data_IF_405550868244
#
_entry.id   IF_405550868244
#
_cell.length_a   1.000
_cell.length_b   1.000
_cell.length_c   1.000
_cell.angle_alpha   90.00
_cell.angle_beta   90.00
_cell.angle_gamma   90.00
#
_symmetry.space_group_name_H-M   'P 1'
#
loop_
_entity.id
_entity.type
_entity.pdbx_description
1 polymer ?
#
# COMPACT_ATOMS: atom_id res chain seq x y z
N UNK A 1 26.98 20.92 30.20
CA UNK A 1 26.19 21.37 29.46
C UNK A 1 25.73 20.95 27.69
N UNK A 2 27.16 21.55 27.11
CA UNK A 2 27.08 21.51 25.61
C UNK A 2 27.09 19.84 25.08
N UNK A 3 27.42 18.96 25.85
CA UNK A 3 27.66 17.83 25.47
C UNK A 3 26.72 17.04 25.47
N UNK A 4 25.80 17.07 26.37
CA UNK A 4 24.33 16.78 26.77
C UNK A 4 23.20 17.25 25.86
N UNK A 5 23.36 18.63 25.35
CA UNK A 5 23.09 18.77 24.26
C UNK A 5 22.68 18.50 22.97
N UNK A 6 23.78 18.11 22.52
CA UNK A 6 24.42 17.60 21.16
C UNK A 6 23.78 16.06 21.05
N UNK A 7 24.19 15.15 22.54
CA UNK A 7 23.31 14.36 22.55
C UNK A 7 22.06 14.06 22.59
N UNK A 8 21.23 14.89 23.07
CA UNK A 8 19.99 15.04 23.11
C UNK A 8 19.25 15.27 21.36
N UNK A 9 20.14 16.25 21.01
CA UNK A 9 19.86 16.63 19.56
C UNK A 9 20.27 14.89 18.42
N UNK A 10 21.35 14.71 18.65
CA UNK A 10 21.67 13.19 17.69
C UNK A 10 20.71 12.10 18.28
N UNK A 11 20.10 12.32 19.43
CA UNK A 11 18.82 10.84 20.13
C UNK A 11 18.21 11.31 19.33
N UNK A 12 17.68 12.90 19.14
CA UNK A 12 16.21 13.21 18.72
C UNK A 12 15.85 12.78 17.21
N UNK A 13 16.81 13.22 16.21
CA UNK A 13 17.29 13.35 15.27
C UNK A 13 17.61 11.58 14.78
N UNK A 14 18.05 10.40 15.30
CA UNK A 14 18.07 9.02 15.47
C UNK A 14 16.79 8.74 15.51
N UNK A 15 15.75 9.47 16.66
CA UNK A 15 14.18 8.29 16.74
C UNK A 15 13.24 9.07 15.88
N UNK A 16 14.06 10.13 14.92
CA UNK A 16 13.21 9.97 13.36
C UNK A 16 12.74 8.91 12.54
N UNK A 17 12.43 7.85 13.12
CA UNK A 17 11.72 6.67 12.54
C UNK A 17 11.07 6.89 10.98
N UNK A 18 12.19 6.14 10.40
CA UNK A 18 11.55 5.32 9.04
C UNK A 18 10.25 6.27 8.32
N UNK A 19 9.55 7.57 8.43
CA UNK A 19 8.56 7.16 8.11
C UNK A 19 8.38 7.28 6.98
N UNK A 20 8.27 5.86 6.18
CA UNK A 20 7.99 5.38 5.17
C UNK A 20 6.76 4.48 4.89
N UNK A 21 6.20 3.84 4.23
CA UNK A 21 4.85 3.05 3.30
C UNK A 21 5.16 2.32 2.63
N UNK A 22 4.90 1.19 2.42
CA UNK A 22 4.81 0.95 0.41
C UNK A 22 3.37 0.08 0.06
N UNK A 23 2.94 0.47 -0.65
CA UNK A 23 1.81 -0.45 -1.63
C UNK A 23 2.90 -1.23 -2.71
N UNK A 24 1.99 -2.56 -2.73
CA UNK A 24 2.79 -3.31 -3.73
C UNK A 24 1.48 -4.42 -4.28
N UNK A 25 0.91 -3.90 -5.61
CA UNK A 25 -0.08 -4.89 -6.32
C UNK A 25 0.21 -5.90 -7.11
N UNK A 26 0.50 -6.62 -7.50
CA UNK A 26 0.60 -7.79 -8.08
C UNK A 26 -0.72 -8.62 -8.96
N UNK A 27 -0.54 -8.15 -10.17
CA UNK A 27 -1.75 -9.02 -11.05
C UNK A 27 -1.29 -10.52 -10.89
N UNK A 28 -1.84 -11.49 -10.42
CA UNK A 28 -2.00 -12.91 -10.59
C UNK A 28 -3.58 -13.41 -11.21
N UNK A 29 -3.88 -12.68 -11.86
CA UNK A 29 -5.03 -12.86 -13.29
C UNK A 29 -4.53 -14.00 -14.09
N UNK A 30 -5.80 -14.89 -14.14
CA UNK A 30 -5.06 -16.22 -15.28
C UNK A 30 -5.85 -15.66 -16.57
N UNK A 31 -5.10 -16.14 -17.40
CA UNK A 31 -5.43 -16.04 -18.91
C UNK A 31 -4.47 -14.51 -19.35
N UNK A 32 -3.70 -14.45 -19.30
CA UNK A 32 -2.92 -13.25 -19.27
C UNK A 32 -3.70 -11.87 -19.30
N UNK A 33 -4.67 -11.93 -18.32
CA UNK A 33 -5.15 -10.19 -18.05
C UNK A 33 -4.82 -9.83 -17.86
N UNK A 34 -4.41 -8.14 -18.41
CA UNK A 34 -3.68 -7.07 -18.29
C UNK A 34 -4.21 -6.57 -16.64
N UNK A 35 -3.88 -5.58 -15.48
CA UNK A 35 -4.60 -5.04 -14.34
C UNK A 35 -4.02 -3.97 -14.76
N UNK A 36 -5.38 -2.91 -15.03
CA UNK A 36 -5.79 -1.62 -14.95
C UNK A 36 -5.55 -1.31 -13.16
N UNK A 37 -4.59 -0.03 -12.86
CA UNK A 37 -4.34 0.21 -11.21
C UNK A 37 -4.26 1.96 -11.62
N UNK A 38 -5.35 2.53 -10.82
CA UNK A 38 -5.31 3.94 -10.57
C UNK A 38 -5.29 4.16 -8.94
N UNK A 39 -4.57 4.55 -8.29
CA UNK A 39 -4.47 5.32 -6.76
C UNK A 39 -4.46 6.50 -6.93
N UNK A 40 -4.83 7.20 -5.47
CA UNK A 40 -4.90 8.57 -5.14
C UNK A 40 -4.35 8.53 -3.92
N UNK A 41 -3.99 9.98 -3.50
CA UNK A 41 -4.10 10.54 -2.24
C UNK A 41 -4.36 11.97 -2.18
N UNK A 42 -5.57 12.14 -1.03
CA UNK A 42 -6.12 13.51 -1.41
C UNK A 42 -6.60 13.75 -2.10
N UNK A 43 -6.21 14.60 -3.22
CA UNK A 43 -6.23 15.25 -4.28
C UNK A 43 -5.17 15.16 -5.25
N UNK A 44 -4.78 14.66 -4.88
CA UNK A 44 -3.46 13.70 -5.78
C UNK A 44 -3.69 12.24 -6.27
N UNK A 45 -3.93 12.30 -7.72
CA UNK A 45 -4.26 11.23 -8.70
C UNK A 45 -2.79 10.95 -9.19
N UNK A 46 -2.48 10.09 -9.26
CA UNK A 46 -0.98 8.92 -10.15
C UNK A 46 -2.11 8.60 -11.14
N UNK A 47 -0.64 8.70 -12.01
CA UNK A 47 -0.91 8.23 -13.49
C UNK A 47 -1.77 6.70 -13.21
N UNK A 48 -2.38 6.41 -14.06
CA UNK A 48 -2.90 4.67 -14.46
C UNK A 48 -1.80 4.17 -14.93
N UNK A 49 -1.58 2.57 -13.64
CA UNK A 49 -0.35 1.76 -14.51
C UNK A 49 -1.11 0.80 -15.06
N UNK A 50 -0.83 0.26 -15.82
CA UNK A 50 -0.89 -1.17 -16.83
C UNK A 50 -0.21 -2.08 -16.05
N UNK A 51 -0.48 -3.57 -15.14
CA UNK A 51 0.65 -4.22 -15.15
C UNK A 51 0.03 -5.34 -15.70
N UNK A 52 1.36 -5.97 -16.32
CA UNK A 52 1.35 -7.07 -17.20
C UNK A 52 1.18 -8.62 -16.20
N UNK A 53 0.36 -9.76 -17.15
CA UNK A 53 0.18 -10.59 -16.14
C UNK A 53 1.64 -11.29 -15.45
N UNK A 54 1.39 -11.67 -13.73
CA UNK A 54 2.58 -12.21 -13.22
C UNK A 54 3.61 -10.88 -12.81
N UNK A 55 3.39 -9.81 -13.34
CA UNK A 55 4.20 -8.47 -12.96
C UNK A 55 3.00 -7.86 -11.88
N UNK A 56 3.99 -6.84 -11.25
CA UNK A 56 3.91 -6.02 -9.72
C UNK A 56 3.90 -4.83 -10.18
N UNK A 57 3.40 -3.61 -9.24
CA UNK A 57 3.42 -2.38 -8.90
C UNK A 57 3.97 -2.28 -7.65
N UNK A 58 4.78 -1.33 -7.61
CA UNK A 58 5.24 -0.99 -5.75
C UNK A 58 5.33 0.57 -5.97
N UNK A 59 4.51 1.11 -4.70
CA UNK A 59 4.94 2.16 -4.82
C UNK A 59 5.66 2.66 -3.01
N UNK A 60 6.79 3.55 -2.88
CA UNK A 60 7.17 3.82 -1.77
C UNK A 60 6.91 5.19 -1.64
N UNK A 61 6.36 5.65 -0.57
CA UNK A 61 6.18 7.13 -0.16
C UNK A 61 6.12 7.47 1.22
N UNK A 62 6.62 8.42 1.62
CA UNK A 62 6.67 8.98 2.99
C UNK A 62 5.32 9.05 3.28
N UNK A 63 5.26 8.74 4.67
CA UNK A 63 4.13 9.01 5.95
C UNK A 63 3.88 10.01 6.39
N UNK A 64 3.00 10.84 6.81
CA UNK A 64 3.00 12.01 7.28
C UNK A 64 3.02 11.48 8.58
N UNK A 65 3.94 12.89 9.62
CA UNK A 65 4.39 12.11 11.61
C UNK A 65 2.72 12.27 12.21
N UNK A 66 2.00 13.51 11.50
CA UNK A 66 0.27 13.26 11.92
C UNK A 66 -0.62 12.06 12.18
N UNK A 67 0.01 10.88 11.08
CA UNK A 67 -0.95 10.07 11.02
C UNK A 67 -1.81 9.91 10.30
N UNK A 68 -1.94 10.95 9.05
CA UNK A 68 -3.42 11.07 8.00
C UNK A 68 -2.60 10.57 6.78
N UNK A 69 -1.38 9.73 6.29
CA UNK A 69 -1.77 9.51 4.97
C UNK A 69 -2.35 7.98 4.98
N UNK A 70 -3.02 8.43 3.82
CA UNK A 70 -3.58 7.31 2.90
C UNK A 70 -4.12 7.13 1.75
N UNK A 71 -3.61 6.21 0.94
CA UNK A 71 -3.92 6.14 -0.44
C UNK A 71 -4.96 5.06 -0.62
N UNK A 72 -6.07 5.41 -1.25
CA UNK A 72 -7.11 4.90 -2.35
C UNK A 72 -6.65 4.20 -3.49
N UNK A 73 -6.99 3.07 -4.08
CA UNK A 73 -6.89 2.32 -5.32
C UNK A 73 -7.81 1.74 -6.10
N UNK A 74 -7.69 2.07 -7.00
CA UNK A 74 -8.93 1.27 -8.00
C UNK A 74 -8.53 0.51 -8.82
N UNK A 75 -9.02 -0.79 -9.12
CA UNK A 75 -8.28 -1.88 -9.83
C UNK A 75 -9.26 -2.42 -10.47
N UNK A 76 -9.09 -2.51 -12.18
CA UNK A 76 -9.98 -2.97 -12.63
C UNK A 76 -9.74 -4.08 -13.82
N UNK A 77 -9.75 -5.14 -14.49
CA UNK A 77 -9.83 -6.28 -15.05
C UNK A 77 -10.69 -6.94 -15.93
N UNK A 78 -10.44 -7.66 -16.70
CA UNK A 78 -11.65 -8.32 -17.65
C UNK A 78 -11.89 -7.29 -18.97
N UNK A 79 -12.58 -7.90 -19.96
CA UNK A 79 -12.29 -7.07 -21.41
C UNK A 79 -12.72 -5.66 -20.86
N UNK A 80 -12.78 -4.82 -21.66
CA UNK A 80 -12.82 -3.43 -21.30
C UNK A 80 -12.84 -2.81 -20.12
N UNK A 81 -12.10 -3.50 -18.99
CA UNK A 81 -12.04 -3.58 -17.95
C UNK A 81 -13.39 -3.11 -17.01
N UNK A 82 -14.19 -3.86 -17.57
CA UNK A 82 -15.55 -4.25 -16.98
C UNK A 82 -15.61 -4.32 -15.18
N UNK A 83 -15.08 -5.25 -14.99
CA UNK A 83 -14.98 -6.17 -13.27
C UNK A 83 -13.87 -4.79 -12.78
N UNK A 84 -14.15 -3.67 -11.59
CA UNK A 84 -13.79 -3.02 -10.93
C UNK A 84 -14.05 -2.82 -9.42
N UNK A 85 -12.92 -2.40 -8.61
CA UNK A 85 -13.17 -2.48 -7.29
C UNK A 85 -12.23 -1.58 -6.60
N UNK A 86 -12.66 -0.80 -6.00
CA UNK A 86 -12.24 0.84 -5.28
C UNK A 86 -11.98 0.25 -3.91
N UNK A 87 -10.71 0.60 -3.34
CA UNK A 87 -10.77 0.14 -1.97
C UNK A 87 -9.41 0.80 -0.93
N UNK A 88 -9.22 0.90 0.13
CA UNK A 88 -8.07 1.59 0.89
C UNK A 88 -6.76 0.51 0.79
N UNK A 89 -5.93 0.87 -0.73
CA UNK A 89 -4.78 0.15 -0.36
C UNK A 89 -3.53 0.65 0.62
N UNK A 90 -3.56 1.68 1.93
CA UNK A 90 -2.94 2.17 2.55
C UNK A 90 -3.58 3.01 3.50
N UNK A 91 -3.35 3.18 5.05
CA UNK A 91 -3.83 3.69 6.17
C UNK A 91 -3.16 3.76 7.01
N UNK A 92 -2.63 4.82 7.35
CA UNK A 92 -1.39 5.07 8.58
C UNK A 92 -3.24 5.45 9.93
N UNK A 93 -2.33 4.62 11.09
CA UNK A 93 -3.43 5.13 11.77
C UNK A 93 -2.51 5.17 12.89
N UNK A 94 -1.17 4.67 13.09
CA UNK A 94 -0.14 5.23 14.32
C UNK A 94 1.24 5.41 13.52
N UNK A 95 2.32 5.50 13.99
CA UNK A 95 3.65 5.62 13.85
C UNK A 95 4.04 4.06 13.86
N UNK A 96 3.40 2.58 14.40
CA UNK A 96 3.57 1.69 13.99
C UNK A 96 3.74 1.12 12.86
N UNK A 97 2.57 1.56 12.17
CA UNK A 97 2.46 1.97 10.54
C UNK A 97 3.25 2.54 9.60
N UNK A 98 4.58 3.08 9.83
CA UNK A 98 6.07 3.37 9.54
C UNK A 98 6.89 1.87 9.09
N UNK A 99 6.90 2.15 7.73
CA UNK A 99 8.10 0.88 7.52
C UNK A 99 6.70 -0.55 6.70
N UNK A 100 5.23 -0.31 6.67
CA UNK A 100 4.65 -0.98 6.60
C UNK A 100 4.40 -1.40 5.25
N UNK A 101 4.42 -2.73 5.08
CA UNK A 101 4.08 -3.18 3.30
C UNK A 101 3.00 -3.55 3.17
N UNK A 102 2.01 -3.11 2.68
CA UNK A 102 0.78 -3.61 2.24
C UNK A 102 0.60 -3.98 0.47
N UNK A 103 0.56 -5.79 1.18
CA UNK A 103 0.84 -6.64 -0.16
C UNK A 103 -0.73 -6.93 -1.13
N UNK A 104 -1.10 -6.29 -2.15
CA UNK A 104 -2.22 -6.65 -2.88
C UNK A 104 -2.26 -7.69 -3.47
N UNK A 105 -2.69 -9.10 -4.19
CA UNK A 105 -3.11 -9.33 -5.16
C UNK A 105 -4.40 -9.54 -5.90
N UNK A 106 -4.46 -9.30 -6.77
CA UNK A 106 -5.31 -9.37 -7.56
C UNK A 106 -5.63 -10.63 -8.39
N UNK A 107 -6.77 -11.37 -8.03
CA UNK A 107 -6.92 -12.75 -8.57
C UNK A 107 -8.63 -12.86 -9.23
N UNK A 108 -8.41 -13.89 -9.81
CA UNK A 108 -9.67 -14.05 -10.91
C UNK A 108 -10.89 -14.13 -9.85
N UNK A 109 -11.20 -14.47 -8.45
CA UNK A 109 -11.79 -14.51 -7.84
C UNK A 109 -12.18 -13.32 -6.27
N UNK A 110 -11.31 -12.46 -6.65
CA UNK A 110 -11.05 -11.17 -5.64
C UNK A 110 -9.53 -10.78 -5.54
N UNK A 111 -9.65 -9.85 -4.41
CA UNK A 111 -8.34 -9.23 -4.50
C UNK A 111 -8.22 -9.50 -2.65
N UNK A 112 -6.74 -10.06 -2.63
CA UNK A 112 -6.14 -10.38 -1.43
C UNK A 112 -5.47 -9.43 -0.91
N UNK A 113 -5.39 -9.32 0.54
CA UNK A 113 -4.39 -8.53 1.30
C UNK A 113 -3.41 -9.31 1.95
N UNK A 114 -1.93 -9.07 2.28
CA UNK A 114 -1.04 -9.29 2.85
C UNK A 114 -0.40 -8.00 3.77
N UNK A 115 -0.37 -7.82 4.84
CA UNK A 115 0.07 -6.68 5.83
C UNK A 115 1.54 -7.48 6.71
N UNK A 116 2.40 -6.84 6.15
CA UNK A 116 3.99 -7.13 6.42
C UNK A 116 4.74 -6.41 8.08
N UNK A 117 3.69 -5.93 8.53
CA UNK A 117 4.03 -4.61 9.58
C UNK A 117 3.16 -3.79 10.13
N UNK A 118 3.17 -3.33 11.40
CA UNK A 118 2.19 -2.33 11.46
C UNK A 118 0.56 -2.86 12.41
N UNK A 119 0.20 -2.02 12.44
CA UNK A 119 -1.28 -2.28 13.89
C UNK A 119 -2.28 -2.72 12.55
N UNK A 120 -2.25 -2.91 11.51
CA UNK A 120 -3.17 -3.37 10.68
C UNK A 120 -2.38 -5.04 10.03
N UNK A 121 -1.38 -4.95 10.81
CA UNK A 121 -0.56 -6.62 10.60
C UNK A 121 -1.62 -7.73 11.44
N UNK A 122 -2.08 -8.85 10.70
CA UNK A 122 -2.14 -9.82 10.92
C UNK A 122 -1.95 -11.02 11.16
N UNK A 123 -1.32 -10.67 12.19
CA UNK A 123 0.17 -11.50 12.24
C UNK A 123 1.30 -12.04 11.05
N UNK A 124 2.04 -11.34 10.12
CA UNK A 124 2.62 -10.96 9.41
C UNK A 124 2.83 -12.46 8.05
N UNK A 125 1.92 -13.32 8.32
CA UNK A 125 1.89 -14.63 7.31
C UNK A 125 0.69 -14.52 6.98
N UNK A 126 -0.73 -14.29 7.06
CA UNK A 126 -1.97 -14.46 6.14
C UNK A 126 -2.11 -13.83 5.35
N UNK A 127 -2.41 -14.11 4.04
CA UNK A 127 -3.20 -13.66 3.26
C UNK A 127 -4.35 -13.86 2.45
N UNK A 128 -4.83 -12.86 3.17
CA UNK A 128 -6.81 -13.14 3.35
C UNK A 128 -7.81 -12.20 1.97
N UNK A 129 -8.65 -12.91 1.39
CA UNK A 129 -9.30 -12.15 0.58
C UNK A 129 -10.12 -10.60 1.75
N UNK A 130 -9.85 -10.00 0.54
CA UNK A 130 -10.00 -8.74 1.35
C UNK A 130 -11.66 -8.28 0.56
N UNK A 131 -11.12 -8.07 -0.88
CA UNK A 131 -12.63 -7.80 -1.40
C UNK A 131 -12.75 -8.74 -2.76
N UNK A 132 -14.42 -8.55 -2.87
CA UNK A 132 -14.65 -9.53 -4.68
C UNK A 132 -14.25 -8.53 -5.51
N UNK A 133 -14.84 -8.69 -6.61
CA UNK A 133 -14.65 -7.96 -8.10
C UNK A 133 -16.12 -7.75 -8.21
N UNK A 134 -16.32 -6.33 -8.32
CA UNK A 134 -17.71 -5.64 -8.73
C UNK A 134 -17.95 -5.37 -10.55
N UNK A 135 -18.87 -6.04 -11.13
CA UNK A 135 -19.31 -5.83 -12.44
C UNK A 135 -19.83 -4.56 -12.46
#
# INVERSE_FOLDING_TARGET
MKNLSIFLCVVSFCMISHVYGSIRISNELKFKKKLSVSCYSKDNRMKTEIIEPGARYEKYFNTNIFGTTRFMCTLRQGPNYRHSQSFTAFKQVSSRDNGALWDWRARENGIYLKVWAGKHEQGGAYMHKAFDWIY
#
